data_IF_575257446574
#
_entry.id   IF_575257446574
#
_cell.length_a   1.000
_cell.length_b   1.000
_cell.length_c   1.000
_cell.angle_alpha   90.00
_cell.angle_beta   90.00
_cell.angle_gamma   90.00
#
_symmetry.space_group_name_H-M   'P 1'
#
loop_
_entity.id
_entity.type
_entity.pdbx_description
1 polymer ?
#
# COMPACT_ATOMS: atom_id res chain seq x y z
N UNK A 1 16.67 -14.90 2.06
CA UNK A 1 15.27 -14.54 1.87
C UNK A 1 14.36 -15.25 1.33
N UNK A 2 13.08 -15.51 2.28
CA UNK A 2 11.93 -16.22 1.04
C UNK A 2 11.19 -15.30 0.47
N UNK A 3 10.19 -15.89 -0.81
CA UNK A 3 9.16 -14.91 -0.97
C UNK A 3 7.91 -14.88 0.38
N UNK A 4 7.73 -13.37 0.40
CA UNK A 4 6.39 -12.92 1.27
C UNK A 4 7.41 -12.22 2.80
N UNK A 5 8.91 -12.25 2.69
CA UNK A 5 9.55 -12.11 3.67
C UNK A 5 9.19 -10.32 3.87
N UNK A 6 9.22 -10.02 5.10
CA UNK A 6 9.60 -8.23 4.64
C UNK A 6 10.73 -7.56 4.84
N UNK A 7 11.21 -6.57 3.84
CA UNK A 7 12.67 -6.11 3.59
C UNK A 7 12.99 -4.71 4.43
N UNK A 8 12.26 -4.00 3.77
CA UNK A 8 12.29 -2.48 4.44
C UNK A 8 10.76 -2.28 4.95
N UNK A 9 10.55 -1.53 5.76
CA UNK A 9 9.41 -0.38 5.98
C UNK A 9 9.74 1.41 5.56
N UNK A 10 9.14 1.96 4.57
CA UNK A 10 9.38 2.84 3.54
C UNK A 10 8.75 4.00 4.45
N UNK A 11 8.84 5.14 4.68
CA UNK A 11 8.01 6.19 5.35
C UNK A 11 7.00 7.20 4.02
N UNK A 12 5.76 6.82 3.67
CA UNK A 12 5.47 7.88 2.39
C UNK A 12 4.02 8.73 3.24
N UNK A 13 4.73 9.88 3.16
CA UNK A 13 3.37 11.13 2.68
C UNK A 13 1.95 10.64 1.96
N UNK A 14 2.50 10.27 0.68
CA UNK A 14 1.22 9.91 -0.85
C UNK A 14 1.03 9.00 0.07
N UNK A 15 1.22 8.18 0.97
CA UNK A 15 0.24 6.62 1.56
C UNK A 15 -0.12 7.52 2.54
N UNK A 16 0.23 8.13 3.77
CA UNK A 16 -0.63 8.93 4.38
C UNK A 16 -1.89 9.50 3.70
N UNK A 17 -1.74 10.22 2.73
CA UNK A 17 -2.72 11.19 2.41
C UNK A 17 -3.91 10.47 1.95
N UNK A 18 -3.60 9.09 0.84
CA UNK A 18 -4.34 7.90 0.59
C UNK A 18 -4.91 7.57 1.21
N UNK A 19 -4.32 6.92 2.55
CA UNK A 19 -5.15 6.26 3.66
C UNK A 19 -6.49 7.38 4.05
N UNK A 20 -5.96 8.59 4.50
CA UNK A 20 -6.63 9.88 5.00
C UNK A 20 -8.38 9.66 4.23
N UNK A 21 -8.16 10.33 2.44
CA UNK A 21 -8.87 10.40 2.01
C UNK A 21 -9.77 8.82 1.52
N UNK A 22 -8.99 7.90 1.85
CA UNK A 22 -10.24 6.19 2.12
C UNK A 22 -10.78 6.34 3.27
N UNK A 23 -10.69 6.94 4.42
CA UNK A 23 -11.84 7.20 5.14
C UNK A 23 -12.73 7.92 5.05
N UNK A 24 -12.36 9.09 4.35
CA UNK A 24 -13.12 10.28 4.47
C UNK A 24 -14.04 9.76 3.58
N UNK A 25 -13.83 8.91 2.24
CA UNK A 25 -14.40 8.45 1.32
C UNK A 25 -15.36 7.67 2.09
N UNK A 26 -15.17 6.50 2.86
CA UNK A 26 -15.80 6.33 3.94
C UNK A 26 -16.65 6.25 4.48
N UNK A 27 -16.63 7.73 5.13
CA UNK A 27 -17.20 8.42 5.82
C UNK A 27 -18.57 9.13 5.04
N UNK A 28 -17.97 10.00 3.69
CA UNK A 28 -18.46 10.21 2.81
C UNK A 28 -20.20 8.79 2.35
N UNK A 29 -19.35 7.88 2.02
CA UNK A 29 -20.63 7.00 1.22
C UNK A 29 -21.68 6.00 2.79
N UNK A 30 -21.25 6.37 4.01
CA UNK A 30 -22.16 6.32 5.28
C UNK A 30 -22.92 7.01 5.47
N UNK A 31 -22.60 8.58 4.98
CA UNK A 31 -23.63 9.67 5.18
C UNK A 31 -24.34 9.99 4.17
N UNK A 32 -23.60 9.81 3.05
CA UNK A 32 -24.62 10.52 1.43
C UNK A 32 -25.12 9.51 0.66
N UNK A 33 -24.78 8.15 1.12
CA UNK A 33 -24.94 6.97 0.77
C UNK A 33 -26.24 6.07 0.66
N UNK A 34 -26.90 6.70 1.57
CA UNK A 34 -28.28 6.56 1.89
C UNK A 34 -29.20 7.62 1.20
N UNK A 35 -28.28 8.61 0.82
CA UNK A 35 -29.48 9.96 0.48
C UNK A 35 -30.42 9.15 -0.70
N UNK A 36 -31.83 10.18 -1.03
CA UNK A 36 -32.82 9.45 -2.13
C UNK A 36 -32.44 10.12 -3.30
N UNK A 37 -31.54 11.29 -3.96
CA UNK A 37 -30.52 11.26 -4.27
C UNK A 37 -29.65 10.70 -5.09
N UNK A 38 -30.32 9.64 -6.29
CA UNK A 38 -29.35 8.87 -6.95
C UNK A 38 -27.63 9.08 -6.96
N UNK A 39 -27.80 10.62 -8.01
CA UNK A 39 -25.91 11.11 -8.01
C UNK A 39 -25.38 11.38 -6.82
N UNK A 40 -25.96 11.58 -5.44
CA UNK A 40 -25.32 12.10 -4.62
C UNK A 40 -24.57 10.58 -3.78
N UNK A 41 -26.35 9.53 -3.61
CA UNK A 41 -25.39 8.28 -3.51
C UNK A 41 -24.74 7.41 -4.28
N UNK A 42 -24.39 7.71 -5.80
CA UNK A 42 -23.53 6.94 -6.47
C UNK A 42 -22.33 7.51 -6.41
N UNK A 43 -22.31 8.88 -6.23
CA UNK A 43 -21.12 9.80 -6.11
C UNK A 43 -20.28 9.34 -5.13
N UNK A 44 -20.72 9.37 -3.76
CA UNK A 44 -20.35 9.22 -2.57
C UNK A 44 -19.57 7.41 -2.51
N UNK A 45 -20.65 6.51 -3.13
CA UNK A 45 -19.88 5.21 -3.27
C UNK A 45 -18.63 5.36 -4.14
N UNK A 46 -18.55 5.83 -5.06
CA UNK A 46 -17.82 5.93 -6.49
C UNK A 46 -16.38 6.63 -5.98
N UNK A 47 -16.79 7.86 -4.98
CA UNK A 47 -15.45 8.21 -4.03
C UNK A 47 -14.82 7.30 -3.27
N UNK A 48 -15.30 6.45 -2.37
CA UNK A 48 -14.68 5.04 -1.52
C UNK A 48 -14.13 4.65 -2.52
N UNK A 49 -15.12 3.95 -3.50
CA UNK A 49 -13.90 3.00 -4.54
C UNK A 49 -12.97 3.23 -5.09
N UNK A 50 -12.83 4.62 -5.65
CA UNK A 50 -11.66 5.40 -6.43
C UNK A 50 -10.31 5.08 -5.11
N UNK A 51 -11.06 5.74 -4.04
CA UNK A 51 -10.10 5.95 -2.95
C UNK A 51 -8.94 4.27 -2.35
N UNK A 52 -10.32 3.24 -2.24
CA UNK A 52 -10.21 2.05 -1.89
C UNK A 52 -8.77 1.36 -3.05
N UNK A 53 -9.64 1.82 -4.70
CA UNK A 53 -8.62 1.18 -5.95
C UNK A 53 -6.98 1.65 -5.70
N UNK A 54 -6.56 3.29 -5.64
CA UNK A 54 -5.55 4.07 -4.78
C UNK A 54 -4.94 3.25 -4.33
N UNK A 55 -4.99 3.09 -2.99
CA UNK A 55 -4.50 1.78 -1.89
C UNK A 55 -3.70 0.28 -1.92
N UNK A 56 -5.12 -0.05 -3.16
CA UNK A 56 -4.37 -1.26 -3.60
C UNK A 56 -3.02 -1.08 -5.13
N UNK A 57 -3.47 0.10 -5.92
CA UNK A 57 -2.03 0.27 -6.59
C UNK A 57 -0.74 0.65 -6.16
N UNK A 58 -1.03 1.07 -4.73
CA UNK A 58 0.33 0.91 -3.52
C UNK A 58 0.31 -0.30 -2.97
N UNK A 59 0.03 -1.62 -3.29
CA UNK A 59 -0.16 -2.70 -3.17
C UNK A 59 -0.50 -3.05 -1.57
N UNK A 60 -1.33 -2.20 -1.19
CA UNK A 60 -1.73 -1.90 0.48
C UNK A 60 -2.56 -3.42 0.30
N UNK A 61 -2.45 -4.42 0.77
CA UNK A 61 -2.75 -5.90 1.23
C UNK A 61 -4.15 -5.63 1.29
N UNK A 62 -5.51 -6.10 1.31
CA UNK A 62 -6.75 -6.52 1.79
C UNK A 62 -6.85 -6.59 2.81
N UNK A 63 -5.91 -7.07 3.68
CA UNK A 63 -5.79 -7.45 4.89
C UNK A 63 -5.87 -6.00 5.90
N UNK A 64 -4.52 -5.13 5.43
CA UNK A 64 -4.34 -4.02 5.48
C UNK A 64 -5.38 -2.42 5.32
N UNK A 65 -6.14 -2.78 4.03
CA UNK A 65 -7.15 -2.01 4.32
C UNK A 65 -8.51 -2.42 5.00
N UNK A 66 -8.74 -3.65 5.39
CA UNK A 66 -10.00 -4.13 6.16
C UNK A 66 -9.28 -3.34 8.01
N UNK A 67 -8.28 -3.60 8.11
CA UNK A 67 -7.65 -3.05 9.60
C UNK A 67 -7.65 -1.68 9.70
N UNK A 68 -7.54 -0.69 8.57
CA UNK A 68 -7.83 0.56 8.49
C UNK A 68 -9.30 0.50 8.44
N UNK A 69 -10.18 -0.12 7.86
CA UNK A 69 -11.09 0.61 7.95
C UNK A 69 -12.17 0.22 9.33
N UNK A 70 -11.85 -0.59 10.37
CA UNK A 70 -12.08 -1.16 11.28
C UNK A 70 -10.66 -0.24 12.47
N UNK A 71 -10.21 0.16 12.15
CA UNK A 71 -9.00 0.68 13.31
C UNK A 71 -9.33 2.71 12.74
N UNK A 72 -9.53 3.16 12.10
CA UNK A 72 -9.52 4.55 11.34
C UNK A 72 -7.70 4.65 11.39
N UNK A 73 -7.15 4.12 11.94
CA UNK A 73 -5.45 4.20 12.29
C UNK A 73 -4.80 3.97 10.82
N UNK A 74 -4.42 5.61 10.45
CA UNK A 74 -3.49 5.42 9.39
C UNK A 74 -2.00 5.23 9.41
N UNK A 75 -1.19 4.15 8.86
CA UNK A 75 0.35 4.29 8.55
C UNK A 75 0.79 4.84 7.69
N UNK A 76 2.06 5.48 8.50
CA UNK A 76 2.96 6.00 7.95
C UNK A 76 3.58 5.72 7.26
N UNK A 77 4.15 3.84 7.07
CA UNK A 77 5.10 3.55 6.57
C UNK A 77 4.55 2.07 5.92
N UNK A 78 4.67 2.21 4.37
CA UNK A 78 5.03 0.97 3.91
C UNK A 78 6.18 -0.18 4.12
N UNK A 79 5.55 -1.66 4.49
CA UNK A 79 6.68 -2.93 4.14
C UNK A 79 6.69 -3.08 2.94
N UNK A 80 7.65 -3.15 2.30
CA UNK A 80 8.00 -4.04 1.42
C UNK A 80 8.43 -5.30 1.41
N UNK A 81 7.56 -5.80 0.71
CA UNK A 81 7.99 -7.72 0.95
C UNK A 81 8.95 -7.98 -0.08
N UNK A 82 9.42 -9.29 -0.17
CA UNK A 82 10.14 -9.72 -0.93
C UNK A 82 9.57 -10.90 -1.80
N UNK A 83 9.78 -10.28 -3.27
CA UNK A 83 8.95 -10.92 -4.30
C UNK A 83 9.33 -12.41 -4.75
N UNK A 84 10.86 -12.98 -4.56
CA UNK A 84 11.20 -14.56 -4.91
C UNK A 84 12.13 -14.60 -3.74
N UNK A 85 11.96 -16.21 -3.29
CA UNK A 85 12.80 -16.65 -2.61
C UNK A 85 14.73 -16.40 -3.15
N UNK A 86 15.43 -16.05 -2.18
CA UNK A 86 16.77 -15.79 -3.02
C UNK A 86 17.71 -15.26 -2.14
N UNK A 87 18.55 -14.96 -2.26
CA UNK A 87 19.98 -14.50 -1.46
C UNK A 87 20.11 -13.08 -2.26
N UNK A 88 20.15 -11.82 -0.99
CA UNK A 88 20.48 -10.77 -1.15
C UNK A 88 21.69 -10.09 -1.61
N UNK A 89 22.27 -10.14 -2.84
CA UNK A 89 23.68 -9.16 -3.44
C UNK A 89 23.23 -8.06 -3.01
N UNK A 90 23.00 -7.63 -3.36
CA UNK A 90 22.89 -6.10 -2.44
C UNK A 90 21.61 -5.57 -2.35
N UNK A 91 22.13 -4.38 -0.93
CA UNK A 91 21.52 -3.85 -0.25
C UNK A 91 22.25 -2.45 -0.02
N UNK A 92 20.77 -1.70 -0.59
CA UNK A 92 21.35 -0.01 -0.58
C UNK A 92 20.25 0.47 0.11
N UNK A 93 19.83 -0.20 0.95
CA UNK A 93 18.62 0.47 1.88
C UNK A 93 19.21 0.77 3.19
N UNK A 94 19.65 2.21 3.51
CA UNK A 94 20.45 2.14 4.74
C UNK A 94 19.24 3.08 5.76
N UNK A 95 19.46 3.34 7.29
CA UNK A 95 18.46 4.17 7.73
C UNK A 95 18.62 5.62 7.92
N UNK A 96 17.38 6.23 7.86
CA UNK A 96 17.26 7.47 7.19
C UNK A 96 17.25 8.26 6.08
N UNK A 97 17.67 7.20 4.86
CA UNK A 97 17.57 7.64 3.75
C UNK A 97 15.97 7.61 2.87
N UNK A 98 16.15 8.84 2.30
CA UNK A 98 15.35 9.12 1.28
C UNK A 98 15.34 8.35 0.24
N UNK A 99 14.35 7.99 -0.09
CA UNK A 99 14.31 6.90 -1.78
C UNK A 99 13.05 7.60 -2.63
N UNK A 100 13.24 7.52 -4.00
CA UNK A 100 12.70 7.96 -5.18
C UNK A 100 12.38 6.71 -5.95
N UNK A 101 11.07 6.52 -6.39
CA UNK A 101 10.74 5.46 -7.21
C UNK A 101 11.67 4.53 -8.07
N UNK A 102 13.10 5.33 -8.55
CA UNK A 102 14.01 4.70 -9.07
C UNK A 102 15.05 4.67 -8.65
N UNK A 103 14.85 4.57 -7.26
CA UNK A 103 16.30 4.18 -6.41
C UNK A 103 16.12 2.67 -6.24
N UNK A 104 17.03 1.94 -7.12
CA UNK A 104 17.47 0.57 -6.68
C UNK A 104 17.36 0.32 -5.03
N UNK A 105 17.28 -0.43 -4.26
CA UNK A 105 17.19 -0.63 -2.78
C UNK A 105 17.31 -2.16 -2.16
N UNK A 106 17.17 -3.48 -2.88
CA UNK A 106 17.85 -4.43 -3.19
C UNK A 106 17.59 -4.60 -4.61
N UNK A 107 18.90 -5.97 -4.45
CA UNK A 107 18.69 -6.99 -5.30
C UNK A 107 18.95 -8.47 -4.85
N UNK A 108 17.89 -9.10 -5.55
CA UNK A 108 17.83 -10.78 -4.81
C UNK A 108 18.16 -11.25 -5.94
N UNK A 109 18.83 -12.54 -5.69
CA UNK A 109 19.27 -13.53 -7.27
C UNK A 109 18.72 -14.99 -6.32
N UNK A 110 18.11 -15.54 -7.32
CA UNK A 110 17.71 -16.78 -7.08
C UNK A 110 18.95 -17.58 -7.47
N UNK A 111 19.80 -18.40 -7.01
CA UNK A 111 20.48 -19.87 -7.66
C UNK A 111 20.25 -20.81 -7.85
N UNK A 112 18.49 -21.19 -7.96
CA UNK A 112 18.39 -22.50 -7.72
C UNK A 112 18.47 -23.19 -9.08
N UNK A 113 19.09 -22.32 -10.00
CA UNK A 113 19.07 -22.57 -11.47
C UNK A 113 20.57 -21.87 -11.91
N UNK A 114 21.89 -22.95 -11.82
CA UNK A 114 22.85 -22.31 -12.33
C UNK A 114 22.70 -22.67 -14.28
N UNK A 115 22.91 -21.54 -14.83
CA UNK A 115 23.37 -21.65 -16.08
C UNK A 115 24.90 -22.06 -16.15
N UNK A 116 25.47 -23.40 -16.85
CA UNK A 116 26.97 -23.59 -17.09
C UNK A 116 26.86 -23.15 -18.54
#
# INVERSE_FOLDING_TARGET
VKKGDPLLSIYSPDLVSTQQEYLLGLKSKNVLGQSEFSEISEGAKSLAEATRRRLKLWDITEGQIKELERTGKVKKSLIIYSPITGHVSFKNAFENMYVEPNTRIFTIADHSTAWV
#
